data_IF_408980825644
#
_entry.id   IF_408980825644
#
_cell.length_a   1.000
_cell.length_b   1.000
_cell.length_c   1.000
_cell.angle_alpha   90.00
_cell.angle_beta   90.00
_cell.angle_gamma   90.00
#
_symmetry.space_group_name_H-M   'P 1'
#
loop_
_entity.id
_entity.type
_entity.pdbx_description
1 polymer ?
#
# COMPACT_ATOMS: atom_id res chain seq x y z
N UNK A 1 -14.02 6.79 -56.88
CA UNK A 1 -14.96 7.85 -56.84
C UNK A 1 -15.06 8.54 -55.24
N UNK A 2 -14.61 9.41 -55.13
CA UNK A 2 -14.23 10.14 -53.88
C UNK A 2 -15.59 10.96 -53.17
N UNK A 3 -16.36 10.91 -51.98
CA UNK A 3 -16.52 12.12 -50.94
C UNK A 3 -16.08 11.83 -49.60
N UNK A 4 -15.80 13.39 -49.67
CA UNK A 4 -14.85 13.54 -48.38
C UNK A 4 -16.19 14.63 -48.12
N UNK A 5 -16.39 14.49 -46.84
CA UNK A 5 -17.31 15.57 -45.89
C UNK A 5 -16.52 15.93 -44.83
N UNK A 6 -16.10 17.08 -44.99
CA UNK A 6 -15.84 18.12 -43.44
C UNK A 6 -17.22 18.67 -43.18
N UNK A 7 -16.79 18.60 -41.64
CA UNK A 7 -18.04 19.37 -40.88
C UNK A 7 -16.80 20.57 -40.15
N UNK A 8 -17.54 21.74 -40.71
CA UNK A 8 -16.72 22.72 -39.86
C UNK A 8 -17.66 23.34 -38.48
N UNK A 9 -16.84 23.42 -37.85
CA UNK A 9 -17.50 23.95 -36.18
C UNK A 9 -16.87 25.72 -36.08
N UNK A 10 -18.64 26.41 -35.92
CA UNK A 10 -18.44 28.00 -36.04
C UNK A 10 -18.44 28.22 -34.85
N UNK A 11 -17.55 28.83 -34.66
CA UNK A 11 -16.71 30.13 -33.44
C UNK A 11 -18.11 31.36 -33.09
N UNK A 12 -18.70 31.95 -32.38
CA UNK A 12 -19.79 32.57 -31.86
C UNK A 12 -19.20 33.51 -31.14
N UNK A 13 -18.71 34.76 -31.21
CA UNK A 13 -18.40 35.07 -29.91
C UNK A 13 -19.42 36.57 -29.63
N UNK A 14 -19.22 37.07 -28.00
CA UNK A 14 -19.42 38.49 -27.99
C UNK A 14 -20.92 38.15 -27.22
N UNK A 15 -20.40 38.51 -25.60
CA UNK A 15 -21.16 39.86 -25.48
C UNK A 15 -20.79 40.51 -23.80
N UNK A 16 -19.72 41.54 -23.77
CA UNK A 16 -19.21 42.24 -22.99
C UNK A 16 -21.03 42.73 -22.19
N UNK A 17 -20.60 42.90 -20.83
CA UNK A 17 -21.64 43.52 -19.79
C UNK A 17 -20.73 44.40 -19.01
N UNK A 18 -20.30 45.69 -18.51
CA UNK A 18 -19.58 46.71 -17.54
C UNK A 18 -20.33 46.78 -16.68
N UNK A 19 -19.56 47.28 -15.32
CA UNK A 19 -19.90 48.24 -14.62
C UNK A 19 -21.00 48.32 -13.28
N UNK A 20 -20.79 48.37 -12.44
CA UNK A 20 -21.27 49.21 -11.56
C UNK A 20 -20.26 49.28 -9.94
N UNK A 21 -19.17 50.41 -9.61
CA UNK A 21 -18.66 50.89 -9.09
C UNK A 21 -20.24 51.60 -7.95
N UNK A 22 -19.83 51.11 -6.22
CA UNK A 22 -20.25 52.13 -5.57
C UNK A 22 -19.70 52.06 -4.33
N UNK A 23 -18.63 53.09 -4.13
CA UNK A 23 -17.78 53.59 -3.26
C UNK A 23 -19.27 54.42 -2.23
N UNK A 24 -19.08 53.58 -0.81
CA UNK A 24 -19.48 54.51 0.15
C UNK A 24 -18.73 54.25 2.11
N UNK A 25 -17.80 55.02 2.00
CA UNK A 25 -17.61 55.83 2.56
C UNK A 25 -18.08 56.24 4.07
N UNK A 26 -18.14 55.75 5.47
CA UNK A 26 -18.08 56.19 6.39
C UNK A 26 -18.06 56.11 7.53
N UNK A 27 -17.17 57.17 8.02
CA UNK A 27 -16.10 57.20 9.66
C UNK A 27 -17.80 57.56 10.97
N UNK A 28 -16.50 57.05 11.40
CA UNK A 28 -16.50 57.51 13.47
C UNK A 28 -17.55 56.28 13.87
N UNK A 29 -16.79 56.09 15.31
CA UNK A 29 -16.18 56.56 16.16
C UNK A 29 -15.83 55.60 17.35
N UNK A 30 -14.57 56.10 18.12
CA UNK A 30 -14.35 55.04 19.10
C UNK A 30 -15.40 55.11 20.54
N UNK A 31 -15.98 53.91 20.82
CA UNK A 31 -16.11 53.87 21.89
C UNK A 31 -14.68 52.97 22.57
N UNK A 32 -13.69 53.33 23.28
CA UNK A 32 -12.82 52.31 24.50
C UNK A 32 -13.70 52.00 25.90
N UNK A 33 -14.14 50.15 25.83
CA UNK A 33 -14.63 49.89 27.18
C UNK A 33 -13.96 49.02 27.49
N UNK A 34 -12.63 48.64 28.40
CA UNK A 34 -11.83 48.11 28.56
C UNK A 34 -12.89 46.90 29.61
N UNK A 35 -13.40 45.21 28.89
CA UNK A 35 -13.83 44.84 30.00
C UNK A 35 -12.30 43.19 30.12
N UNK A 36 -12.09 43.43 31.13
CA UNK A 36 -10.86 42.05 31.15
C UNK A 36 -11.88 40.95 31.55
N UNK A 37 -11.63 40.51 30.53
CA UNK A 37 -12.07 38.79 29.76
C UNK A 37 -10.66 37.94 30.76
N UNK A 38 -10.61 37.62 31.66
CA UNK A 38 -9.78 36.37 31.80
C UNK A 38 -10.43 35.01 31.00
N UNK A 39 -8.84 35.20 30.07
CA UNK A 39 -8.92 33.75 29.12
C UNK A 39 -8.06 32.87 29.95
N UNK A 40 -9.36 31.81 30.43
CA UNK A 40 -8.44 30.39 30.54
C UNK A 40 -8.09 30.34 29.73
N UNK A 41 -6.79 30.19 29.28
CA UNK A 41 -6.10 29.27 28.30
C UNK A 41 -6.39 27.45 28.79
N UNK A 42 -7.21 26.86 28.38
CA UNK A 42 -7.25 25.08 28.45
C UNK A 42 -6.39 25.46 27.58
N UNK A 43 -5.48 24.70 27.48
CA UNK A 43 -4.65 24.06 27.22
C UNK A 43 -5.07 22.65 27.03
N UNK A 44 -6.07 22.23 25.72
CA UNK A 44 -6.13 21.27 24.94
C UNK A 44 -4.62 20.45 24.99
N UNK A 45 -4.43 19.90 25.72
CA UNK A 45 -2.71 18.96 25.27
C UNK A 45 -3.62 17.76 24.71
N UNK A 46 -3.45 18.08 23.58
CA UNK A 46 -3.87 16.74 22.77
C UNK A 46 -2.58 16.19 22.87
N UNK A 47 -3.14 14.96 23.82
CA UNK A 47 -1.76 13.82 23.91
C UNK A 47 -2.12 13.08 22.85
N UNK A 48 -1.26 13.60 21.66
CA UNK A 48 -0.98 12.67 20.55
C UNK A 48 -0.46 11.35 21.21
N UNK A 49 -1.11 10.57 20.95
CA UNK A 49 -0.96 9.25 21.73
C UNK A 49 0.27 8.36 20.47
N UNK A 50 1.15 8.20 20.89
CA UNK A 50 2.66 7.76 20.35
C UNK A 50 1.94 6.65 19.62
N UNK A 51 1.67 6.68 18.02
CA UNK A 51 1.07 5.65 17.14
C UNK A 51 2.08 4.24 17.12
N UNK A 52 3.49 5.05 17.12
CA UNK A 52 4.90 3.64 17.26
C UNK A 52 6.12 3.82 18.02
N UNK A 53 6.89 3.07 18.31
CA UNK A 53 8.04 3.30 19.25
C UNK A 53 9.41 3.85 18.35
N UNK A 54 9.49 4.95 19.15
CA UNK A 54 10.67 5.52 18.57
C UNK A 54 12.28 5.51 19.39
N UNK A 55 13.33 4.78 19.22
CA UNK A 55 14.43 4.49 19.75
C UNK A 55 15.50 5.34 19.19
N UNK A 56 16.32 6.16 19.85
CA UNK A 56 17.97 6.97 19.43
C UNK A 56 18.84 5.80 19.87
N UNK A 57 19.49 5.23 18.89
CA UNK A 57 21.30 4.49 19.18
C UNK A 57 22.15 4.68 18.79
N UNK A 58 22.93 4.77 19.52
CA UNK A 58 24.79 4.53 18.73
C UNK A 58 24.17 3.74 17.43
N UNK A 59 25.41 3.76 16.19
CA UNK A 59 25.15 3.26 15.10
C UNK A 59 25.19 1.67 15.20
N UNK A 60 26.22 1.34 16.55
CA UNK A 60 26.30 0.15 16.48
C UNK A 60 25.60 -0.77 17.25
N UNK A 61 24.64 -0.30 17.51
CA UNK A 61 23.29 -0.75 18.41
C UNK A 61 22.14 -0.66 17.39
N UNK A 62 22.05 -0.16 16.36
CA UNK A 62 20.87 0.13 15.26
C UNK A 62 19.82 -1.47 14.99
N UNK A 63 20.53 -2.28 14.80
CA UNK A 63 20.15 -3.65 14.26
C UNK A 63 19.63 -4.11 15.56
N UNK A 64 20.05 -4.11 16.52
CA UNK A 64 19.43 -4.54 17.89
C UNK A 64 18.43 -3.96 18.43
N UNK A 65 18.21 -2.57 18.09
CA UNK A 65 17.24 -1.97 18.88
C UNK A 65 15.93 -2.46 18.01
N UNK A 66 16.11 -2.96 16.27
CA UNK A 66 15.22 -3.30 15.52
C UNK A 66 13.98 -4.58 16.34
N UNK A 67 13.12 -4.27 16.71
CA UNK A 67 12.29 -5.02 17.09
C UNK A 67 11.39 -5.79 16.61
N UNK A 68 11.03 -5.69 15.39
CA UNK A 68 10.40 -6.53 14.58
C UNK A 68 11.10 -7.27 13.63
N UNK A 69 10.72 -8.69 12.66
CA UNK A 69 11.40 -9.36 12.27
C UNK A 69 11.79 -8.79 10.31
N UNK A 70 10.39 -8.07 10.21
CA UNK A 70 10.08 -7.60 9.15
C UNK A 70 11.43 -6.14 9.07
N UNK A 71 11.35 -5.45 9.95
CA UNK A 71 12.53 -4.29 10.27
C UNK A 71 14.16 -4.48 9.84
N UNK A 72 14.08 -6.19 10.73
CA UNK A 72 15.74 -6.91 10.71
C UNK A 72 16.19 -7.39 9.11
N UNK A 73 14.91 -7.74 8.46
CA UNK A 73 14.79 -7.71 7.24
C UNK A 73 15.50 -7.05 5.89
N UNK A 74 14.60 -5.73 6.33
CA UNK A 74 15.15 -4.45 5.68
C UNK A 74 15.99 -4.26 6.45
N UNK A 75 16.44 -4.14 7.19
CA UNK A 75 18.13 -3.53 8.13
C UNK A 75 19.42 -4.32 6.73
N UNK A 76 18.90 -6.17 6.95
CA UNK A 76 20.08 -6.72 5.85
C UNK A 76 19.90 -6.45 5.19
N UNK A 77 19.04 -5.95 3.69
CA UNK A 77 18.85 -5.77 2.72
C UNK A 77 19.73 -4.19 2.89
N UNK A 78 19.09 -3.30 3.06
CA UNK A 78 19.71 -2.08 2.76
C UNK A 78 21.03 -1.30 3.68
N UNK A 79 21.64 -2.28 4.52
CA UNK A 79 22.40 -1.68 5.24
C UNK A 79 23.67 -3.15 5.37
N UNK A 80 23.38 -4.21 5.17
CA UNK A 80 24.52 -5.29 5.48
C UNK A 80 24.56 -5.61 3.86
N UNK A 81 23.31 -5.48 2.69
CA UNK A 81 23.70 -5.41 1.58
C UNK A 81 23.34 -7.33 1.36
N UNK A 82 22.05 -7.76 2.53
CA UNK A 82 21.93 -9.34 2.17
C UNK A 82 21.16 -9.47 1.68
N UNK A 83 20.79 -10.33 -0.07
CA UNK A 83 19.80 -10.51 -0.52
C UNK A 83 18.98 -11.54 0.00
N UNK A 84 17.53 -11.29 0.36
CA UNK A 84 16.82 -12.56 0.87
C UNK A 84 16.70 -13.22 -0.34
N UNK A 85 15.84 -14.75 -0.40
CA UNK A 85 15.57 -15.76 -1.83
C UNK A 85 14.45 -15.11 -1.42
N UNK A 86 13.83 -14.69 -2.92
CA UNK A 86 12.13 -14.44 -3.19
C UNK A 86 11.46 -15.79 -3.05
N UNK A 87 10.51 -15.66 -2.32
CA UNK A 87 9.23 -16.63 -1.88
C UNK A 87 8.52 -16.71 -2.97
N UNK A 88 7.93 -18.39 -3.76
CA UNK A 88 7.55 -18.52 -4.56
C UNK A 88 7.71 -18.18 -5.71
N UNK A 89 8.93 -18.13 -6.40
CA UNK A 89 9.47 -18.22 -7.73
C UNK A 89 9.32 -19.61 -8.50
N UNK A 90 9.26 -20.44 -7.53
CA UNK A 90 8.87 -22.02 -8.56
C UNK A 90 7.58 -22.02 -9.11
N UNK A 91 7.58 -22.55 -10.17
CA UNK A 91 6.25 -23.07 -11.13
C UNK A 91 6.10 -24.56 -10.56
N UNK A 92 4.75 -25.19 -9.93
CA UNK A 92 4.53 -26.44 -10.21
C UNK A 92 4.27 -27.13 -11.38
N UNK A 93 4.96 -28.39 -11.43
CA UNK A 93 4.92 -29.93 -12.57
C UNK A 93 3.95 -29.47 -13.47
N UNK A 94 4.02 -29.02 -14.77
CA UNK A 94 3.03 -28.90 -15.61
C UNK A 94 2.76 -27.91 -16.28
N UNK A 95 3.26 -26.74 -15.76
CA UNK A 95 2.82 -25.30 -15.51
C UNK A 95 4.08 -24.69 -16.54
N UNK A 96 4.16 -24.29 -17.59
CA UNK A 96 5.33 -23.61 -18.47
C UNK A 96 5.24 -22.32 -17.70
N UNK A 97 6.26 -21.51 -17.89
CA UNK A 97 6.02 -19.85 -17.57
C UNK A 97 5.43 -19.32 -18.46
N UNK A 98 5.28 -19.79 -19.98
CA UNK A 98 4.56 -19.13 -21.08
C UNK A 98 3.29 -19.34 -21.19
N UNK A 99 2.44 -20.62 -20.38
CA UNK A 99 1.42 -20.63 -20.55
C UNK A 99 0.89 -19.59 -18.95
N UNK A 100 1.68 -19.44 -17.91
CA UNK A 100 1.28 -18.76 -16.95
C UNK A 100 0.96 -16.97 -17.32
N UNK A 101 1.79 -16.57 -17.97
CA UNK A 101 1.79 -15.23 -18.55
C UNK A 101 1.14 -14.57 -19.85
N UNK A 102 1.28 -15.89 -20.36
CA UNK A 102 -0.07 -15.76 -21.68
C UNK A 102 -1.70 -15.38 -20.84
N UNK A 103 -1.79 -16.02 -19.72
CA UNK A 103 -2.98 -15.81 -18.97
C UNK A 103 -3.23 -14.67 -18.19
N UNK A 104 -1.94 -14.90 -17.26
CA UNK A 104 -2.21 -13.30 -16.65
C UNK A 104 -2.03 -12.05 -17.14
N UNK A 105 -1.30 -11.72 -17.92
CA UNK A 105 -0.57 -10.74 -18.52
C UNK A 105 -0.53 -10.81 -20.64
N UNK A 106 -2.01 -11.35 -20.89
CA UNK A 106 -1.60 -11.63 -22.41
C UNK A 106 -0.58 -10.43 -23.27
N UNK A 107 -0.60 -10.60 -23.98
CA UNK A 107 0.06 -9.72 -25.10
C UNK A 107 1.43 -9.37 -24.67
N UNK A 108 1.83 -9.79 -23.29
CA UNK A 108 3.19 -9.39 -22.97
C UNK A 108 4.47 -10.08 -23.28
N UNK A 109 5.56 -9.44 -23.60
CA UNK A 109 6.39 -10.42 -23.91
C UNK A 109 7.22 -11.54 -22.93
N UNK A 110 7.87 -12.37 -23.37
CA UNK A 110 8.17 -13.21 -21.74
C UNK A 110 10.01 -12.33 -21.81
N UNK A 111 10.90 -11.49 -22.61
CA UNK A 111 11.51 -11.00 -22.89
C UNK A 111 11.97 -10.09 -21.32
N UNK A 112 10.23 -9.92 -21.24
CA UNK A 112 10.09 -8.52 -20.16
C UNK A 112 9.63 -9.33 -18.97
N UNK A 113 10.04 -9.85 -18.79
CA UNK A 113 9.59 -11.32 -17.30
C UNK A 113 10.98 -11.11 -16.33
N UNK A 114 10.60 -9.91 -15.48
CA UNK A 114 11.67 -10.17 -14.08
C UNK A 114 11.44 -11.29 -13.24
N UNK A 115 9.75 -11.75 -12.91
CA UNK A 115 9.36 -12.59 -12.17
C UNK A 115 8.66 -13.67 -12.52
N UNK A 116 8.50 -14.76 -12.05
CA UNK A 116 7.08 -15.57 -12.32
C UNK A 116 7.20 -16.44 -11.40
N UNK A 117 5.98 -17.39 -10.52
CA UNK A 117 6.26 -18.32 -10.04
C UNK A 117 4.73 -17.87 -9.17
N UNK A 118 4.40 -19.32 -8.59
CA UNK A 118 3.24 -20.07 -8.19
C UNK A 118 3.52 -20.55 -6.62
N UNK A 119 2.54 -20.10 -5.87
CA UNK A 119 2.15 -21.03 -4.37
C UNK A 119 1.33 -21.83 -4.39
N UNK A 120 1.12 -22.86 -4.28
CA UNK A 120 -0.49 -23.38 -3.29
C UNK A 120 -1.49 -22.52 -2.41
N UNK A 121 -2.58 -22.24 -2.80
CA UNK A 121 -3.37 -21.90 -1.64
C UNK A 121 -4.24 -22.94 -1.58
N UNK A 122 -4.72 -22.69 -0.36
CA UNK A 122 -5.87 -23.56 0.43
C UNK A 122 -5.92 -24.70 0.41
N UNK A 123 -6.94 -25.95 -0.38
CA UNK A 123 -6.61 -27.64 -0.75
C UNK A 123 -7.46 -27.13 -1.73
N UNK A 124 -7.32 -28.84 -2.12
CA UNK A 124 -8.06 -28.85 -3.58
C UNK A 124 -7.23 -28.57 -5.02
N UNK A 125 -5.46 -28.03 -4.82
CA UNK A 125 -5.06 -28.12 -6.01
C UNK A 125 -5.30 -26.56 -6.67
N UNK A 126 -5.65 -25.78 -6.15
CA UNK A 126 -5.62 -24.74 -6.26
C UNK A 126 -4.11 -23.97 -6.16
N UNK A 127 -3.99 -22.82 -6.76
CA UNK A 127 -2.56 -22.50 -6.73
C UNK A 127 -2.48 -20.84 -7.11
N UNK A 128 -2.34 -19.92 -6.02
CA UNK A 128 -1.68 -18.32 -6.40
C UNK A 128 -0.55 -18.11 -7.44
N UNK A 129 -0.72 -17.81 -8.67
CA UNK A 129 0.37 -17.37 -9.50
C UNK A 129 0.47 -16.05 -9.74
N UNK A 130 1.67 -15.83 -10.18
CA UNK A 130 2.01 -14.18 -10.30
C UNK A 130 2.69 -13.65 -11.40
N UNK A 131 2.52 -13.07 -12.04
CA UNK A 131 4.25 -12.26 -13.16
C UNK A 131 4.75 -11.15 -13.27
N UNK A 132 5.76 -10.47 -12.63
CA UNK A 132 5.99 -9.26 -12.43
C UNK A 132 6.80 -8.84 -13.85
N UNK A 133 6.47 -7.98 -14.94
CA UNK A 133 6.72 -7.52 -15.62
C UNK A 133 6.93 -6.58 -16.10
N UNK A 134 8.24 -5.91 -17.09
CA UNK A 134 9.03 -4.80 -16.63
C UNK A 134 8.58 -3.92 -18.15
N UNK A 135 8.56 -2.55 -18.05
CA UNK A 135 8.33 -1.95 -19.11
C UNK A 135 9.25 -2.15 -20.25
N UNK A 136 10.22 -2.14 -20.00
CA UNK A 136 11.65 -2.43 -20.98
C UNK A 136 12.88 -3.04 -20.51
N UNK A 137 13.25 -3.91 -21.16
CA UNK A 137 14.59 -4.56 -20.70
C UNK A 137 15.58 -4.18 -20.45
N UNK A 138 15.88 -3.42 -20.14
CA UNK A 138 16.90 -2.28 -19.66
C UNK A 138 16.25 -2.11 -18.14
N UNK A 139 15.05 -2.25 -17.40
CA UNK A 139 14.56 -2.36 -16.63
C UNK A 139 14.68 -3.67 -15.23
N UNK A 140 15.22 -4.49 -15.98
CA UNK A 140 15.71 -5.62 -15.79
C UNK A 140 16.91 -5.83 -14.61
N UNK A 141 17.80 -4.63 -14.99
CA UNK A 141 18.37 -4.79 -14.00
C UNK A 141 18.39 -3.87 -12.61
N UNK A 142 16.95 -3.80 -12.37
CA UNK A 142 16.51 -2.92 -10.93
C UNK A 142 15.41 -3.90 -10.08
N UNK A 143 15.23 -5.40 -10.78
CA UNK A 143 14.22 -6.15 -10.08
C UNK A 143 14.96 -7.12 -9.13
N UNK A 144 16.72 -6.96 -8.39
CA UNK A 144 17.29 -7.77 -7.82
C UNK A 144 17.00 -7.57 -6.55
N UNK A 145 16.12 -8.07 -5.51
CA UNK A 145 15.59 -7.97 -4.65
C UNK A 145 15.01 -9.12 -4.04
N UNK A 146 14.37 -8.79 -2.42
CA UNK A 146 13.99 -9.97 -2.24
C UNK A 146 12.23 -9.40 -2.52
N UNK A 147 12.02 -8.67 -3.06
CA UNK A 147 10.55 -8.25 -3.98
C UNK A 147 9.91 -9.37 -4.52
N UNK A 148 8.98 -9.72 -4.82
CA UNK A 148 8.03 -10.48 -5.57
C UNK A 148 8.38 -9.91 -7.35
N UNK A 149 8.23 -8.16 -7.14
CA UNK A 149 7.65 -7.25 -8.26
C UNK A 149 8.76 -5.77 -7.71
N UNK A 150 9.57 -5.26 -7.72
CA UNK A 150 9.94 -4.29 -7.25
C UNK A 150 9.54 -2.55 -8.27
N UNK A 151 9.62 -1.82 -7.67
CA UNK A 151 9.40 -0.80 -8.32
C UNK A 151 10.14 -0.54 -9.33
N UNK A 152 9.16 0.56 -10.21
CA UNK A 152 9.74 1.37 -11.72
C UNK A 152 10.60 2.50 -10.81
N UNK A 153 12.12 2.55 -11.20
CA UNK A 153 12.24 3.67 -10.34
C UNK A 153 12.37 4.66 -11.05
N UNK A 154 12.07 5.57 -12.28
CA UNK A 154 11.80 6.21 -12.95
C UNK A 154 10.62 7.07 -12.19
N UNK A 155 9.12 5.99 -12.22
CA UNK A 155 7.98 6.14 -11.94
C UNK A 155 7.25 5.90 -10.57
N UNK A 156 8.28 5.41 -9.74
CA UNK A 156 8.01 5.04 -8.14
C UNK A 156 6.62 4.31 -8.25
N UNK A 157 6.39 3.71 -8.94
CA UNK A 157 5.15 2.37 -9.21
C UNK A 157 6.19 0.73 -9.09
N UNK A 158 5.64 0.25 -8.88
CA UNK A 158 5.44 -1.04 -9.24
C UNK A 158 5.92 -1.48 -10.70
N UNK A 159 6.62 -2.47 -11.05
CA UNK A 159 6.41 -2.76 -12.64
C UNK A 159 4.80 -3.43 -12.20
N UNK A 160 4.60 -4.00 -13.26
CA UNK A 160 3.64 -4.38 -13.72
C UNK A 160 3.33 -5.75 -13.17
N UNK A 161 2.93 -6.30 -11.98
CA UNK A 161 2.54 -7.15 -11.55
C UNK A 161 0.99 -8.20 -11.26
N UNK A 162 1.30 -8.96 -12.28
CA UNK A 162 0.07 -9.79 -12.41
C UNK A 162 -0.25 -10.91 -11.51
N UNK A 163 -1.84 -11.42 -11.34
CA UNK A 163 -1.41 -12.66 -10.48
C UNK A 163 -3.11 -13.24 -10.55
N UNK A 164 -3.07 -14.42 -10.49
CA UNK A 164 -4.15 -14.98 -10.71
C UNK A 164 -4.69 -16.27 -9.66
N UNK A 165 -5.90 -16.97 -9.55
CA UNK A 165 -5.59 -18.33 -9.10
C UNK A 165 -6.28 -19.24 -10.44
N UNK A 166 -5.61 -20.47 -10.15
CA UNK A 166 -5.55 -21.41 -11.10
C UNK A 166 -5.58 -22.73 -10.39
N UNK A 167 -6.05 -23.65 -11.08
CA UNK A 167 -5.81 -24.85 -10.52
C UNK A 167 -5.18 -25.41 -11.30
N UNK A 168 -4.24 -27.11 -10.95
CA UNK A 168 -4.03 -28.21 -11.59
C UNK A 168 -4.70 -29.70 -11.33
N UNK A 169 -5.06 -30.03 -12.46
CA UNK A 169 -6.33 -31.21 -12.70
C UNK A 169 -5.65 -32.30 -13.73
N UNK A 170 -4.82 -33.23 -12.80
CA UNK A 170 -4.56 -34.08 -13.21
C UNK A 170 -2.91 -33.59 -14.27
N UNK A 171 -2.48 -32.35 -14.04
CA UNK A 171 -1.26 -31.75 -14.39
C UNK A 171 -1.70 -31.09 -15.48
N UNK A 172 -2.95 -31.09 -15.71
CA UNK A 172 -3.86 -29.95 -16.84
C UNK A 172 -3.67 -28.28 -15.84
N UNK A 173 -3.22 -27.58 -16.49
CA UNK A 173 -3.64 -25.97 -16.12
C UNK A 173 -4.91 -25.52 -16.30
N UNK A 174 -6.14 -25.00 -14.86
CA UNK A 174 -7.30 -24.18 -15.32
C UNK A 174 -7.35 -23.17 -14.78
N UNK A 175 -7.52 -22.02 -15.43
CA UNK A 175 -7.94 -20.74 -14.95
C UNK A 175 -8.91 -20.46 -14.02
N UNK A 176 -8.86 -20.04 -12.98
CA UNK A 176 -10.54 -19.86 -12.06
C UNK A 176 -10.38 -18.24 -12.05
N UNK A 177 -9.03 -17.85 -11.41
CA UNK A 177 -9.85 -16.01 -11.76
C UNK A 177 -8.57 -15.45 -11.60
N UNK A 178 -8.63 -14.18 -12.26
CA UNK A 178 -7.43 -13.36 -12.02
C UNK A 178 -7.86 -11.33 -11.82
N UNK A 179 -6.91 -11.40 -11.63
CA UNK A 179 -7.07 -9.64 -11.24
C UNK A 179 -6.97 -8.72 -12.38
N UNK A 180 -8.23 -7.75 -12.50
CA UNK A 180 -8.04 -6.86 -13.99
C UNK A 180 -6.71 -6.18 -14.18
N UNK A 181 -6.15 -6.40 -15.13
CA UNK A 181 -4.85 -5.97 -15.61
C UNK A 181 -3.80 -6.31 -14.31
N UNK A 182 -2.78 -4.91 -14.41
CA UNK A 182 -1.29 -5.17 -13.16
C UNK A 182 -2.47 -4.96 -12.12
N UNK A 183 -1.44 -4.76 -10.86
CA UNK A 183 -1.54 -4.24 -9.33
C UNK A 183 -1.45 -2.92 -9.32
N UNK A 184 -2.62 -2.32 -9.17
CA UNK A 184 -2.70 -1.17 -9.10
C UNK A 184 -3.71 0.05 -7.91
N UNK A 185 -3.96 -1.60 -6.94
CA UNK A 185 -5.27 -0.65 -6.20
C UNK A 185 -4.36 -0.33 -5.06
N UNK A 186 -4.65 1.19 -4.23
CA UNK A 186 -4.21 2.13 -3.62
C UNK A 186 -4.13 1.38 -2.03
N UNK A 187 -3.42 1.54 -1.69
CA UNK A 187 -3.51 1.86 -0.27
C UNK A 187 -3.87 2.86 0.10
N UNK A 188 -4.95 2.51 1.61
CA UNK A 188 -5.50 3.65 2.39
C UNK A 188 -4.78 3.56 3.44
N UNK A 189 -4.21 5.45 3.89
CA UNK A 189 -3.68 5.58 5.36
C UNK A 189 -4.36 6.33 5.77
N UNK A 190 -5.48 6.94 5.35
CA UNK A 190 -6.44 8.12 6.23
C UNK A 190 -6.60 7.55 7.60
N UNK A 191 -6.80 6.73 7.74
CA UNK A 191 -7.64 5.98 9.12
C UNK A 191 -6.38 4.92 9.87
N UNK A 192 -5.46 4.89 8.95
CA UNK A 192 -4.35 3.80 9.68
C UNK A 192 -3.86 4.83 11.34
N UNK A 193 -3.86 3.54 12.39
CA UNK A 193 -3.18 3.26 13.62
C UNK A 193 -1.23 3.20 13.59
N UNK A 194 -0.73 3.50 12.49
CA UNK A 194 0.53 3.75 11.54
C UNK A 194 0.81 4.80 11.15
N UNK A 195 1.89 5.19 11.84
CA UNK A 195 2.44 6.23 10.76
C UNK A 195 1.82 6.57 9.31
N UNK A 196 1.42 7.44 8.85
CA UNK A 196 1.78 7.59 7.48
C UNK A 196 2.98 8.06 6.36
N UNK A 197 3.11 7.30 5.14
CA UNK A 197 3.90 8.13 4.39
C UNK A 197 4.45 9.18 4.29
N UNK A 198 5.08 9.68 3.97
CA UNK A 198 5.75 11.34 4.28
C UNK A 198 4.82 12.69 3.81
N UNK A 199 4.43 12.34 2.53
CA UNK A 199 3.47 13.44 1.95
C UNK A 199 1.96 13.45 2.39
N UNK A 200 1.88 12.70 3.44
CA UNK A 200 0.01 12.42 3.80
C UNK A 200 -0.69 11.95 2.91
N UNK A 201 -0.12 11.50 1.90
CA UNK A 201 -1.01 10.78 0.77
C UNK A 201 -2.25 9.88 1.38
N UNK A 202 -3.63 10.25 1.15
CA UNK A 202 -4.53 9.08 1.79
C UNK A 202 -4.71 8.00 0.49
N UNK A 203 -4.44 7.93 -0.49
CA UNK A 203 -4.57 6.50 -1.45
C UNK A 203 -3.61 6.43 -2.10
N UNK A 204 -2.34 5.60 -1.58
CA UNK A 204 -0.78 5.72 -2.59
C UNK A 204 -1.24 3.98 -3.03
N UNK A 205 -0.66 4.24 -4.72
CA UNK A 205 -0.20 3.29 -5.51
C UNK A 205 1.15 2.45 -4.75
N UNK A 206 0.83 1.38 -4.47
CA UNK A 206 2.23 0.12 -4.71
C UNK A 206 3.10 0.55 -5.25
N UNK A 207 4.78 1.09 -4.63
CA UNK A 207 5.90 0.56 -5.57
C UNK A 207 6.49 -0.84 -5.95
N UNK A 208 6.29 -1.56 -4.86
CA UNK A 208 6.42 -3.02 -4.79
C UNK A 208 5.34 -4.07 -4.37
N UNK A 209 5.68 -5.41 -4.81
CA UNK A 209 4.91 -6.25 -4.34
C UNK A 209 5.98 -7.52 -3.26
N UNK A 210 6.12 -7.17 -2.04
CA UNK A 210 6.94 -7.93 -1.24
C UNK A 210 6.63 -9.77 -1.05
N UNK A 211 5.49 -10.35 -0.91
CA UNK A 211 5.28 -11.38 -0.97
C UNK A 211 3.39 -12.01 -0.94
N UNK A 212 3.45 -12.83 -1.71
CA UNK A 212 2.17 -13.45 -1.34
C UNK A 212 1.82 -14.33 -0.26
N UNK A 213 0.99 -13.46 0.61
CA UNK A 213 0.31 -13.89 2.02
C UNK A 213 -0.74 -14.80 1.79
N UNK A 214 -0.31 -16.23 2.16
CA UNK A 214 -1.53 -17.28 2.10
C UNK A 214 -1.84 -17.99 3.58
N UNK A 215 -2.07 -16.70 4.12
CA UNK A 215 -2.95 -17.02 5.66
C UNK A 215 -3.94 -17.24 5.38
N UNK A 216 -4.55 -18.18 6.07
CA UNK A 216 -6.46 -18.15 5.95
C UNK A 216 -7.13 -17.41 6.29
N UNK A 217 -7.32 -15.92 5.63
CA UNK A 217 -8.07 -15.18 5.75
C UNK A 217 -10.00 -15.24 5.69
N UNK A 218 -10.22 -16.14 6.43
CA UNK A 218 -11.44 -16.36 6.15
C UNK A 218 -12.88 -15.73 6.59
N UNK A 219 -12.49 -14.42 5.42
CA UNK A 219 -13.46 -13.42 5.80
C UNK A 219 -15.52 -13.71 5.58
N UNK A 220 -15.21 -14.51 5.66
CA UNK A 220 -16.88 -15.21 5.72
C UNK A 220 -17.14 -16.59 5.66
N UNK A 221 -18.24 -17.18 6.50
CA UNK A 221 -18.35 -18.62 6.42
C UNK A 221 -18.04 -19.58 4.99
N UNK A 222 -17.96 -18.90 4.15
CA UNK A 222 -17.74 -19.40 2.76
C UNK A 222 -16.73 -18.93 1.90
N UNK A 223 -15.86 -17.62 2.46
CA UNK A 223 -15.15 -17.12 1.86
C UNK A 223 -13.71 -17.21 2.20
N UNK A 224 -12.67 -17.69 1.64
CA UNK A 224 -11.15 -16.96 2.38
C UNK A 224 -11.20 -16.26 1.48
N UNK A 225 -10.13 -15.18 1.90
CA UNK A 225 -9.26 -14.46 0.97
C UNK A 225 -7.71 -14.72 0.69
N UNK A 226 -7.29 -13.67 -0.34
CA UNK A 226 -5.63 -14.04 -0.73
C UNK A 226 -5.46 -12.85 0.01
N UNK A 227 -4.34 -12.70 0.37
CA UNK A 227 -3.55 -11.55 0.62
C UNK A 227 -2.11 -11.68 -0.26
N UNK A 228 -1.91 -10.58 -0.83
CA UNK A 228 -1.02 -9.68 -0.99
C UNK A 228 0.28 -8.31 -0.39
N UNK A 229 0.86 -8.84 0.48
CA UNK A 229 1.86 -7.81 0.68
C UNK A 229 2.75 -6.79 -0.23
N UNK A 230 2.42 -5.95 0.06
CA UNK A 230 2.75 -4.66 -0.85
C UNK A 230 3.25 -3.99 -0.50
N UNK A 231 4.89 -3.08 -1.14
CA UNK A 231 5.74 -2.04 -0.07
C UNK A 231 5.96 -0.66 -0.74
N UNK A 232 6.44 -0.03 0.15
CA UNK A 232 6.72 1.59 -0.15
C UNK A 232 8.00 1.74 0.66
N UNK A 233 8.87 2.32 -0.47
CA UNK A 233 10.11 2.89 -0.26
C UNK A 233 10.35 4.82 0.46
N UNK A 234 11.05 5.20 0.97
CA UNK A 234 11.10 6.60 1.20
C UNK A 234 12.80 6.82 1.54
N UNK A 235 13.26 7.97 0.76
CA UNK A 235 14.77 8.43 0.60
C UNK A 235 14.85 9.49 1.18
N UNK A 236 15.61 9.42 2.23
CA UNK A 236 15.95 10.81 2.68
C UNK A 236 17.47 11.12 3.04
N UNK A 237 17.89 12.27 3.84
CA UNK A 237 19.22 12.67 3.60
C UNK A 237 19.56 11.79 5.04
N UNK A 238 20.36 10.70 4.78
CA UNK A 238 20.59 10.38 6.07
C UNK A 238 20.23 9.22 6.51
N UNK A 239 19.08 8.64 5.86
CA UNK A 239 18.25 7.30 6.26
C UNK A 239 17.64 7.21 5.08
N UNK A 240 16.05 6.11 5.86
CA UNK A 240 15.10 5.91 4.64
C UNK A 240 13.83 5.48 5.47
N UNK A 241 12.63 5.63 5.19
CA UNK A 241 11.63 4.87 5.77
C UNK A 241 10.96 3.92 4.52
N UNK A 242 10.72 2.62 5.58
CA UNK A 242 10.05 1.43 4.76
C UNK A 242 8.65 1.25 4.74
N UNK A 243 7.98 0.84 4.28
CA UNK A 243 6.35 0.14 4.64
C UNK A 243 5.78 -0.85 3.99
N UNK A 244 5.14 -1.71 4.78
CA UNK A 244 4.30 -2.83 3.99
C UNK A 244 2.99 -2.43 4.49
N UNK A 245 2.08 -2.90 3.40
CA UNK A 245 0.83 -2.91 3.43
C UNK A 245 0.33 -4.25 3.10
N UNK A 246 -1.19 -4.73 3.34
CA UNK A 246 -1.78 -6.55 3.19
C UNK A 246 -3.06 -5.77 2.48
N UNK A 247 -3.03 -6.51 0.89
CA UNK A 247 -4.30 -6.14 0.19
C UNK A 247 -4.76 -7.52 0.58
N UNK A 248 -6.59 -7.91 0.33
CA UNK A 248 -6.84 -9.22 0.25
C UNK A 248 -7.88 -8.83 -0.87
N UNK A 249 -7.78 -9.76 -1.54
CA UNK A 249 -8.73 -10.21 -2.22
C UNK A 249 -9.89 -11.66 -2.49
N UNK A 250 -11.04 -11.21 -2.93
CA UNK A 250 -12.17 -12.55 -2.96
C UNK A 250 -11.99 -13.06 -4.53
N UNK A 251 -12.29 -14.46 -4.69
CA UNK A 251 -13.11 -15.01 -5.93
C UNK A 251 -14.04 -14.81 -6.45
N UNK A 252 -14.68 -13.88 -7.08
CA UNK A 252 -15.55 -13.20 -7.80
C UNK A 252 -15.95 -13.53 -9.32
N UNK A 253 -16.40 -14.91 -9.82
CA UNK A 253 -16.93 -15.20 -10.66
C UNK A 253 -15.31 -15.45 -11.42
N UNK A 254 -15.03 -14.80 -12.55
CA UNK A 254 -13.60 -14.89 -12.95
C UNK A 254 -12.28 -14.09 -12.42
N UNK A 255 -13.03 -13.14 -11.60
CA UNK A 255 -12.07 -11.79 -11.46
C UNK A 255 -11.49 -11.86 -9.81
N UNK A 256 -10.48 -11.46 -9.35
CA UNK A 256 -9.67 -11.39 -8.01
C UNK A 256 -10.35 -9.66 -7.56
N UNK A 257 -11.29 -9.76 -7.32
CA UNK A 257 -11.74 -8.23 -6.44
C UNK A 257 -10.96 -7.82 -5.05
N UNK A 258 -10.42 -6.64 -4.87
CA UNK A 258 -9.60 -6.40 -3.93
C UNK A 258 -11.15 -5.89 -2.66
N UNK A 259 -10.93 -6.26 -1.48
CA UNK A 259 -11.85 -6.16 -0.44
C UNK A 259 -11.33 -5.60 1.12
N UNK A 260 -9.82 -5.30 0.51
CA UNK A 260 -9.63 -4.59 2.01
C UNK A 260 -7.64 -4.33 1.63
N UNK A 261 -7.24 -2.63 1.97
CA UNK A 261 -6.34 -2.78 1.63
C UNK A 261 -5.19 -1.57 2.88
N UNK A 262 -4.76 -2.11 3.63
CA UNK A 262 -4.30 -1.34 5.12
C UNK A 262 -3.27 -1.57 5.12
N UNK A 263 -2.34 -0.34 5.96
CA UNK A 263 -0.82 -0.43 6.27
C UNK A 263 -0.88 -1.71 7.35
N UNK A 264 0.48 -2.52 7.23
CA UNK A 264 0.86 -3.20 8.66
C UNK A 264 1.66 -3.31 9.45
N UNK A 265 2.80 -2.52 8.42
CA UNK A 265 3.97 -2.10 9.26
C UNK A 265 4.72 -0.80 8.60
N UNK A 266 6.14 -0.52 9.47
CA UNK A 266 6.39 0.81 8.75
C UNK A 266 7.76 0.56 10.01
N UNK A 267 9.07 0.56 9.05
CA UNK A 267 10.33 1.02 9.79
C UNK A 267 10.78 2.48 8.93
N UNK A 268 11.75 3.17 10.06
CA UNK A 268 12.40 4.37 9.70
C UNK A 268 13.61 3.83 10.73
N UNK A 269 14.94 4.42 9.53
CA UNK A 269 16.27 4.60 10.36
C UNK A 269 16.66 5.74 9.44
N UNK A 270 16.81 6.55 10.52
CA UNK A 270 17.25 8.30 10.11
C UNK A 270 18.41 8.51 11.21
N UNK A 271 19.15 9.35 10.45
CA UNK A 271 19.82 9.71 11.09
C UNK A 271 19.81 11.21 12.45
N UNK A 272 20.32 10.70 13.69
CA UNK A 272 20.15 11.34 14.41
C UNK A 272 21.29 12.77 14.46
N UNK A 273 21.19 13.19 16.40
CA UNK A 273 22.19 14.22 16.04
C UNK A 273 23.61 13.53 16.35
N UNK A 274 24.50 14.60 16.27
CA UNK A 274 25.88 13.70 16.87
C UNK A 274 26.20 13.77 18.41
N UNK A 275 27.26 12.98 18.70
CA UNK A 275 27.88 13.27 20.10
C UNK A 275 29.20 14.05 19.92
N UNK A 276 29.63 14.00 21.23
CA UNK A 276 30.58 15.04 21.10
C UNK A 276 32.27 14.76 20.36
N UNK A 277 31.83 12.76 20.06
CA UNK A 277 32.71 12.78 19.07
C UNK A 277 32.56 12.74 17.60
N UNK A 278 32.00 12.95 17.64
CA UNK A 278 31.05 13.50 15.99
C UNK A 278 30.43 12.39 15.22
N UNK A 279 30.28 10.89 15.78
CA UNK A 279 29.46 10.22 15.76
C UNK A 279 28.02 10.79 15.73
N UNK A 280 27.04 9.99 14.73
CA UNK A 280 25.93 10.72 14.48
C UNK A 280 25.22 9.20 14.74
N UNK A 281 24.17 9.59 15.21
CA UNK A 281 23.20 8.71 16.86
C UNK A 281 21.78 8.15 15.36
N UNK A 282 21.61 6.87 15.26
CA UNK A 282 20.18 6.67 14.81
C UNK A 282 19.19 6.61 15.21
N UNK A 283 18.10 7.13 14.77
CA UNK A 283 16.94 6.84 15.14
C UNK A 283 15.95 5.73 14.31
N UNK A 284 15.62 4.58 15.12
CA UNK A 284 14.88 3.45 14.76
C UNK A 284 13.70 4.34 15.04
N UNK A 285 12.48 4.19 14.16
CA UNK A 285 11.31 4.05 14.21
C UNK A 285 10.60 2.76 13.42
N UNK A 286 9.39 2.17 14.82
CA UNK A 286 8.68 1.08 13.90
C UNK A 286 7.36 1.00 14.68
N UNK A 287 6.35 0.38 13.75
CA UNK A 287 5.08 -0.19 14.09
C UNK A 287 4.64 -0.94 13.29
N UNK A 288 3.70 -1.86 13.88
CA UNK A 288 3.34 -2.89 13.28
C UNK A 288 1.91 -3.44 13.85
N UNK A 289 1.20 -3.56 12.93
CA UNK A 289 -0.17 -4.14 13.04
C UNK A 289 -0.23 -6.10 12.62
N UNK A 290 -1.33 -6.23 13.67
CA UNK A 290 -2.16 -7.81 13.31
C UNK A 290 -3.20 -6.95 13.23
N UNK A 291 -3.66 -7.98 11.87
CA UNK A 291 -4.99 -8.35 11.44
C UNK A 291 -5.82 -9.32 12.03
N UNK A 292 -6.65 -8.66 12.79
CA UNK A 292 -7.63 -10.17 13.33
C UNK A 292 -9.40 -10.53 12.79
N UNK A 293 -9.78 -11.10 12.65
CA UNK A 293 -10.93 -11.97 12.31
C UNK A 293 -11.55 -11.97 13.57
N UNK A 294 -13.13 -10.91 13.49
CA UNK A 294 -13.49 -11.03 14.61
C UNK A 294 -14.72 -12.00 14.67
N UNK A 295 -15.49 -11.99 15.31
CA UNK A 295 -16.46 -13.50 15.74
C UNK A 295 -17.74 -12.59 15.59
N UNK A 296 -18.11 -11.61 14.84
CA UNK A 296 -19.06 -10.63 14.99
C UNK A 296 -19.15 -10.66 13.02
N UNK A 297 -20.47 -10.46 12.52
CA UNK A 297 -20.81 -10.18 11.41
C UNK A 297 -21.56 -9.23 11.24
N UNK A 298 -20.75 -8.50 9.66
CA UNK A 298 -21.84 -7.79 9.51
C UNK A 298 -22.32 -8.42 7.78
N UNK A 299 -23.47 -7.64 7.34
CA UNK A 299 -23.89 -8.26 5.66
C UNK A 299 -23.21 -9.92 5.62
N UNK A 300 -22.91 -10.90 6.21
CA UNK A 300 -22.65 -11.97 5.71
C UNK A 300 -20.97 -12.09 6.15
N UNK A 301 -19.94 -10.92 6.24
CA UNK A 301 -18.57 -10.45 6.01
C UNK A 301 -18.27 -10.52 7.97
N UNK A 302 -17.13 -11.23 8.46
CA UNK A 302 -16.65 -10.91 9.66
C UNK A 302 -15.92 -9.46 9.68
N UNK A 303 -16.64 -9.14 10.55
CA UNK A 303 -15.52 -8.21 11.20
C UNK A 303 -13.73 -8.24 10.91
N UNK A 304 -13.22 -7.53 10.82
CA UNK A 304 -11.62 -7.08 10.58
C UNK A 304 -11.37 -6.03 11.98
N UNK A 305 -10.33 -6.36 12.45
CA UNK A 305 -9.49 -4.85 13.36
C UNK A 305 -7.72 -5.42 13.03
N UNK A 306 -7.64 -4.54 12.99
CA UNK A 306 -6.34 -3.82 13.12
C UNK A 306 -5.54 -3.89 14.22
N UNK A 307 -4.98 -4.28 14.62
CA UNK A 307 -4.12 -3.83 16.52
C UNK A 307 -3.14 -4.16 15.96
N UNK A 308 -2.81 -2.10 16.88
CA UNK A 308 -1.06 -2.17 16.55
C UNK A 308 -0.73 -2.84 18.17
N UNK A 309 0.52 -3.59 17.45
CA UNK A 309 0.89 -4.54 18.94
C UNK A 309 2.17 -3.90 19.79
N UNK A 310 2.56 -2.22 18.98
CA UNK A 310 3.85 -1.68 20.43
C UNK A 310 2.25 -1.29 21.19
N UNK A 311 1.82 -0.48 20.95
CA UNK A 311 0.87 0.58 21.47
C UNK A 311 -0.84 0.00 22.06
N UNK A 312 -0.83 -1.31 21.21
CA UNK A 312 -2.81 -1.20 21.90
C UNK A 312 -3.58 -1.02 21.02
N UNK A 313 -3.24 0.04 19.96
CA UNK A 313 -4.38 0.79 19.45
C UNK A 313 -5.08 0.01 18.33
N UNK A 314 -5.82 0.16 18.20
CA UNK A 314 -7.31 -0.53 17.67
C UNK A 314 -7.92 0.06 16.35
N UNK A 315 -7.81 -0.17 15.38
CA UNK A 315 -9.08 0.15 14.39
C UNK A 315 -9.74 -1.15 13.72
N UNK A 316 -11.01 -0.53 13.92
CA UNK A 316 -12.19 -1.91 13.14
C UNK A 316 -13.07 -1.61 11.78
N UNK A 317 -13.09 -2.34 11.15
CA UNK A 317 -13.39 -2.34 9.92
C UNK A 317 -15.08 -3.29 9.61
N UNK A 318 -15.73 -2.91 8.97
CA UNK A 318 -16.91 -3.53 8.66
C UNK A 318 -17.15 -3.48 7.42
N UNK A 319 -17.55 -4.54 6.62
CA UNK A 319 -17.71 -4.97 5.54
C UNK A 319 -19.29 -3.92 5.15
N UNK A 320 -19.05 -3.48 4.23
CA UNK A 320 -19.91 -2.26 3.46
C UNK A 320 -20.03 -3.18 1.97
N UNK A 321 -21.44 -3.48 1.52
CA UNK A 321 -22.13 -4.08 0.63
C UNK A 321 -22.05 -2.99 -0.69
N UNK A 322 -22.36 -1.62 -0.41
CA UNK A 322 -22.12 -0.59 -1.41
C UNK A 322 -20.96 -0.36 -1.88
N UNK A 323 -19.94 -1.09 -1.01
CA UNK A 323 -18.63 -0.33 -1.64
C UNK A 323 -18.00 -1.36 -2.02
N UNK A 324 -18.70 -2.52 -1.77
CA UNK A 324 -17.88 -3.83 -1.83
C UNK A 324 -16.47 -4.18 -1.10
N UNK A 325 -16.37 -3.64 -0.19
CA UNK A 325 -14.90 -3.51 0.72
C UNK A 325 -15.41 -3.32 2.11
N UNK A 326 -14.58 -3.38 3.02
CA UNK A 326 -14.07 -3.19 4.43
C UNK A 326 -14.01 -1.75 4.68
N UNK A 327 -14.81 -1.14 5.09
CA UNK A 327 -14.69 0.29 5.66
C UNK A 327 -14.39 0.10 7.18
N UNK A 328 -13.55 1.30 7.80
CA UNK A 328 -13.24 1.50 8.63
C UNK A 328 -14.12 2.19 9.58
N UNK A 329 -14.37 1.68 10.60
CA UNK A 329 -15.59 2.18 11.55
C UNK A 329 -14.65 3.38 12.75
N UNK A 330 -15.69 4.39 11.97
CA UNK A 330 -14.84 5.73 13.20
C UNK A 330 -14.89 4.92 14.67
N UNK A 331 -13.89 5.39 15.42
CA UNK A 331 -13.14 5.25 16.57
C UNK A 331 -14.16 6.58 17.21
N UNK A 332 -15.29 6.54 17.90
CA UNK A 332 -16.08 7.19 18.70
C UNK A 332 -15.47 7.47 19.88
#
# INVERSE_FOLDING_TARGET
MMFSSTRQVSFNPLLLSTTLVLTASLSCALVSSQANASQTNASQTNASQTLHTTQTVHPSEAKAAIRHEEGRQIYAEQMEGKLLAKDGQSLPDGVAPKTLLDWLAPGRSPDLLASIGAKPWGNQGLYLGYACVVAEESDLKYTDGSDLCSENFAERQTHDFYFGVFKLDQGSFQAVAAHDGPLNTPVNWNYSNLESTVDGGSDIVPQSVKKLDLAPYKVSDQLTAIGIRVGFSEGFSGGGAFYEALQLYVIDGDKLVNIFSEPMYFYKDLAGERDETGVRARVIDEGKNLLQLLGRKHQGYYDLRLKNVDNGSKVDFRWSRDAGRYLPQNAG
#
